data_IF_034101962640
#
_entry.id   IF_034101962640
#
_cell.length_a   1.000
_cell.length_b   1.000
_cell.length_c   1.000
_cell.angle_alpha   90.00
_cell.angle_beta   90.00
_cell.angle_gamma   90.00
#
_symmetry.space_group_name_H-M   'P 1'
#
loop_
_entity.id
_entity.type
_entity.pdbx_description
1 polymer ?
#
# COMPACT_ATOMS: atom_id res chain seq x y z
N UNK A 1 52.24 -11.05 6.54
CA UNK A 1 51.31 -10.85 6.02
C UNK A 1 50.18 -11.40 5.15
N UNK A 2 49.43 -12.03 5.66
CA UNK A 2 48.96 -13.03 4.87
C UNK A 2 47.97 -11.99 3.83
N UNK A 3 48.08 -12.25 2.39
CA UNK A 3 47.72 -11.84 1.38
C UNK A 3 45.89 -12.54 1.21
N UNK A 4 45.20 -12.11 1.97
CA UNK A 4 43.78 -12.94 1.51
C UNK A 4 43.44 -12.40 0.17
N UNK A 5 43.95 -13.09 -0.67
CA UNK A 5 43.56 -12.22 -1.67
C UNK A 5 43.15 -13.51 -2.89
N UNK A 6 41.98 -14.85 -2.79
CA UNK A 6 41.11 -15.19 -3.23
C UNK A 6 39.49 -14.81 -3.40
N UNK A 7 39.52 -14.16 -4.42
CA UNK A 7 38.32 -13.53 -5.46
C UNK A 7 37.81 -15.03 -5.54
N UNK A 8 36.92 -15.32 -4.52
CA UNK A 8 35.91 -16.79 -5.12
C UNK A 8 35.27 -16.04 -6.02
N UNK A 9 36.07 -17.16 -7.38
CA UNK A 9 35.41 -16.92 -8.65
C UNK A 9 33.74 -16.79 -8.34
N UNK A 10 33.00 -15.34 -8.78
CA UNK A 10 31.51 -14.99 -8.68
C UNK A 10 30.90 -15.72 -10.23
N UNK A 11 30.26 -16.44 -10.05
CA UNK A 11 29.51 -17.37 -11.07
C UNK A 11 28.28 -16.29 -11.43
N UNK A 12 28.19 -15.69 -12.76
CA UNK A 12 26.92 -15.34 -13.17
C UNK A 12 25.88 -15.96 -14.02
N UNK A 13 24.94 -15.37 -13.19
CA UNK A 13 23.10 -15.91 -14.68
C UNK A 13 23.29 -15.05 -15.21
N UNK A 14 22.64 -15.11 -16.66
CA UNK A 14 22.37 -14.09 -17.96
C UNK A 14 21.14 -14.94 -18.16
N UNK A 15 20.05 -13.77 -17.67
CA UNK A 15 18.54 -14.17 -17.87
C UNK A 15 18.03 -13.16 -19.30
N UNK A 16 17.81 -13.66 -20.75
CA UNK A 16 16.74 -13.23 -21.28
C UNK A 16 15.34 -12.81 -20.94
N UNK A 17 15.14 -11.55 -21.02
CA UNK A 17 13.23 -11.55 -20.38
C UNK A 17 12.67 -11.03 -22.16
N UNK A 18 10.92 -11.50 -22.04
CA UNK A 18 10.48 -10.88 -22.92
C UNK A 18 10.25 -9.10 -22.19
N UNK A 19 9.46 -8.19 -23.01
CA UNK A 19 9.08 -6.60 -21.90
C UNK A 19 8.75 -7.09 -21.17
N UNK A 20 7.33 -7.86 -21.30
CA UNK A 20 5.97 -8.23 -20.39
C UNK A 20 6.50 -8.49 -19.57
N UNK A 21 7.54 -10.14 -19.57
CA UNK A 21 8.01 -10.30 -17.90
C UNK A 21 9.07 -9.66 -17.62
N UNK A 22 9.93 -8.79 -17.96
CA UNK A 22 11.11 -7.84 -17.49
C UNK A 22 9.99 -6.50 -16.88
N UNK A 23 8.54 -6.02 -17.25
CA UNK A 23 7.94 -5.30 -16.70
C UNK A 23 7.47 -5.61 -15.16
N UNK A 24 6.47 -6.68 -15.61
CA UNK A 24 6.32 -7.78 -14.37
C UNK A 24 7.19 -7.56 -13.18
N UNK A 25 8.39 -8.27 -13.58
CA UNK A 25 9.29 -8.78 -12.74
C UNK A 25 9.89 -7.72 -11.42
N UNK A 26 9.97 -6.32 -12.51
CA UNK A 26 10.60 -5.05 -11.80
C UNK A 26 9.27 -4.68 -11.38
N UNK A 27 7.92 -4.71 -11.78
CA UNK A 27 7.04 -4.61 -10.56
C UNK A 27 6.81 -5.23 -9.39
N UNK A 28 6.85 -6.46 -9.44
CA UNK A 28 6.84 -7.51 -8.07
C UNK A 28 7.71 -6.99 -7.39
N UNK A 29 9.49 -7.01 -7.76
CA UNK A 29 10.50 -6.50 -7.42
C UNK A 29 10.70 -5.16 -6.09
N UNK A 30 9.67 -3.76 -6.68
CA UNK A 30 9.46 -2.57 -6.15
C UNK A 30 8.58 -2.80 -5.44
N UNK A 31 7.35 -3.70 -5.43
CA UNK A 31 6.25 -4.20 -4.83
C UNK A 31 7.10 -4.50 -2.88
N UNK A 32 7.83 -5.98 -3.60
CA UNK A 32 8.51 -6.49 -2.66
C UNK A 32 9.36 -5.88 -1.89
N UNK A 33 9.89 -4.60 -2.24
CA UNK A 33 11.21 -3.87 -1.53
C UNK A 33 12.74 -4.16 -1.26
N UNK A 34 12.50 -4.96 -2.33
CA UNK A 34 14.19 -6.29 -2.23
C UNK A 34 15.19 -4.53 -2.82
N UNK A 35 16.02 -4.53 -2.66
CA UNK A 35 17.35 -3.70 -3.20
C UNK A 35 17.53 -4.45 -4.58
N UNK A 36 18.19 -5.69 -4.68
CA UNK A 36 18.95 -6.25 -6.09
C UNK A 36 18.02 -7.35 -6.38
N UNK A 37 18.81 -7.87 -7.49
CA UNK A 37 17.82 -8.75 -8.21
C UNK A 37 18.50 -9.82 -7.84
N UNK A 38 19.39 -10.00 -7.39
CA UNK A 38 20.20 -10.99 -6.68
C UNK A 38 18.69 -11.90 -5.32
N UNK A 39 18.93 -10.64 -4.54
CA UNK A 39 18.00 -10.79 -3.34
C UNK A 39 16.53 -11.69 -3.35
N UNK A 40 16.44 -10.43 -4.69
CA UNK A 40 14.65 -10.60 -5.02
C UNK A 40 14.17 -12.30 -5.86
N UNK A 41 15.53 -12.70 -6.52
CA UNK A 41 15.30 -14.07 -7.26
C UNK A 41 15.84 -15.29 -6.31
N UNK A 42 16.64 -15.29 -5.52
CA UNK A 42 17.42 -16.04 -4.03
C UNK A 42 15.97 -16.09 -3.27
N UNK A 43 15.37 -14.86 -2.97
CA UNK A 43 13.95 -14.75 -1.73
C UNK A 43 12.89 -16.09 -2.99
N UNK A 44 12.93 -15.56 -4.33
CA UNK A 44 12.09 -16.47 -4.94
C UNK A 44 11.96 -17.93 -5.23
N UNK A 45 13.56 -18.48 -5.49
CA UNK A 45 13.91 -19.69 -5.63
C UNK A 45 14.04 -20.48 -4.15
N UNK A 46 13.86 -19.48 -3.10
CA UNK A 46 13.96 -20.51 -1.66
C UNK A 46 12.65 -20.68 -1.33
N UNK A 47 11.13 -19.92 -1.28
CA UNK A 47 10.30 -19.78 -0.21
C UNK A 47 9.32 -20.23 -1.36
N UNK A 48 9.35 -20.67 -2.69
CA UNK A 48 8.51 -21.42 -3.23
C UNK A 48 7.23 -20.88 -3.37
N UNK A 49 6.68 -19.93 -2.74
CA UNK A 49 5.22 -19.27 -3.03
C UNK A 49 5.53 -17.80 -3.62
N UNK A 50 4.72 -18.01 -4.64
CA UNK A 50 4.68 -16.35 -5.05
C UNK A 50 4.73 -15.03 -4.76
N UNK A 51 5.15 -14.15 -4.97
CA UNK A 51 4.37 -12.60 -4.24
C UNK A 51 2.94 -12.73 -4.19
N UNK A 52 2.70 -12.15 -2.89
CA UNK A 52 0.78 -11.53 -3.11
C UNK A 52 0.79 -10.34 -3.39
N UNK A 53 0.27 -10.72 -4.71
CA UNK A 53 -0.11 -9.08 -5.21
C UNK A 53 -0.38 -7.92 -4.28
N UNK A 54 0.11 -7.22 -3.85
CA UNK A 54 -0.26 -6.28 -2.58
C UNK A 54 -1.01 -5.31 -3.89
N UNK A 55 -1.89 -4.17 -3.68
CA UNK A 55 -3.17 -3.54 -4.31
C UNK A 55 -1.44 -2.41 -4.20
N UNK A 56 -1.56 -1.36 -5.04
CA UNK A 56 -0.28 -0.36 -4.69
C UNK A 56 -0.89 1.12 -4.87
N UNK A 57 -0.98 2.01 -4.39
CA UNK A 57 -1.86 3.35 -4.82
C UNK A 57 -0.59 3.91 -5.43
N UNK A 58 -0.23 4.01 -6.44
CA UNK A 58 1.14 5.07 -6.55
C UNK A 58 1.35 6.02 -6.89
N UNK A 59 0.51 6.94 -6.76
CA UNK A 59 0.48 8.38 -6.69
C UNK A 59 -0.40 8.47 -4.96
N UNK A 60 -0.53 7.69 -4.14
CA UNK A 60 -1.05 7.89 -2.63
C UNK A 60 -2.46 8.69 -3.28
N UNK A 61 -3.14 8.80 -3.96
CA UNK A 61 -4.67 9.41 -4.62
C UNK A 61 -5.70 8.70 -3.42
N UNK A 62 -5.85 7.48 -3.57
CA UNK A 62 -6.72 6.53 -2.61
C UNK A 62 -6.58 7.21 -1.54
N UNK A 63 -5.52 6.93 -1.01
CA UNK A 63 -5.36 7.78 0.98
C UNK A 63 -5.72 8.61 0.91
N UNK A 64 -5.42 9.83 0.36
CA UNK A 64 -5.58 11.16 0.22
C UNK A 64 -6.97 11.31 0.15
N UNK A 65 -7.89 11.10 -0.95
CA UNK A 65 -9.21 11.02 -1.28
C UNK A 65 -10.38 10.58 -0.02
N UNK A 66 -9.92 9.06 0.49
CA UNK A 66 -10.61 8.81 1.79
C UNK A 66 -10.24 9.51 3.27
N UNK A 67 -9.02 10.07 3.35
CA UNK A 67 -8.98 10.91 4.19
C UNK A 67 -9.94 12.22 4.66
N UNK A 68 -9.75 12.64 3.15
CA UNK A 68 -10.48 14.01 2.93
C UNK A 68 -12.02 13.80 3.08
N UNK A 69 -13.21 12.54 2.44
CA UNK A 69 -13.73 11.75 3.26
C UNK A 69 -14.60 11.54 4.63
N UNK A 70 -13.83 11.03 5.18
CA UNK A 70 -13.46 11.29 6.73
C UNK A 70 -13.16 12.81 7.49
N UNK A 71 -12.48 13.78 6.95
CA UNK A 71 -12.24 15.21 7.12
C UNK A 71 -14.35 15.68 7.41
N UNK A 72 -14.75 15.10 5.72
CA UNK A 72 -15.88 15.95 5.56
C UNK A 72 -17.23 15.18 6.47
N UNK A 73 -17.05 13.79 6.79
CA UNK A 73 -17.74 13.08 8.06
C UNK A 73 -18.00 13.51 8.79
N UNK A 74 -16.41 13.93 9.54
CA UNK A 74 -16.65 14.58 10.96
C UNK A 74 -17.44 15.76 11.13
N UNK A 75 -17.00 16.70 10.17
CA UNK A 75 -17.75 17.86 10.13
C UNK A 75 -19.01 17.89 9.91
N UNK A 76 -19.33 16.66 9.09
CA UNK A 76 -20.76 16.74 8.79
C UNK A 76 -21.52 16.27 10.19
N UNK A 77 -20.87 15.33 11.09
CA UNK A 77 -21.39 15.09 12.49
C UNK A 77 -21.47 16.03 13.30
N UNK A 78 -20.19 17.08 13.46
CA UNK A 78 -20.14 18.19 14.11
C UNK A 78 -21.54 19.29 13.80
N UNK A 79 -21.87 18.94 12.81
CA UNK A 79 -23.28 20.00 11.94
C UNK A 79 -24.70 19.22 12.57
N UNK A 80 -24.70 18.00 12.63
CA UNK A 80 -25.45 17.52 12.46
C UNK A 80 -25.59 17.27 14.82
N UNK A 81 -24.91 17.15 15.08
CA UNK A 81 -24.89 17.36 16.62
C UNK A 81 -25.63 18.95 16.70
N UNK A 82 -25.31 20.34 16.33
CA UNK A 82 -25.18 21.00 16.52
C UNK A 82 -27.22 21.24 16.35
N UNK A 83 -27.38 20.63 15.12
CA UNK A 83 -28.77 20.85 14.22
C UNK A 83 -29.66 19.78 15.36
N UNK A 84 -29.43 18.21 15.76
CA UNK A 84 -29.79 17.99 16.73
C UNK A 84 -30.37 18.68 18.21
N UNK A 85 -29.39 19.15 19.04
CA UNK A 85 -29.54 20.39 19.70
C UNK A 85 -30.50 21.33 20.15
N UNK A 86 -31.00 21.55 18.26
CA UNK A 86 -31.96 22.63 17.80
C UNK A 86 -33.19 21.93 17.41
N UNK A 87 -33.40 20.44 17.85
CA UNK A 87 -34.43 19.83 16.98
C UNK A 87 -34.66 19.79 15.60
N UNK A 88 -33.52 20.15 14.82
CA UNK A 88 -33.86 20.01 13.06
C UNK A 88 -33.41 18.97 12.84
N UNK A 89 -32.95 17.78 13.21
CA UNK A 89 -32.47 16.64 12.64
C UNK A 89 -33.71 15.41 13.65
N UNK A 90 -33.65 14.34 12.46
CA UNK A 90 -34.25 13.02 12.96
C UNK A 90 -33.27 12.31 13.80
N UNK A 91 -33.14 10.87 14.57
CA UNK A 91 -31.91 10.09 15.16
C UNK A 91 -31.97 9.82 13.87
N UNK A 92 -32.43 8.83 12.77
CA UNK A 92 -32.17 8.56 11.87
C UNK A 92 -30.85 8.93 10.68
N UNK A 93 -31.39 10.31 10.48
CA UNK A 93 -30.13 11.09 9.73
C UNK A 93 -28.82 10.79 10.71
N UNK A 94 -28.73 11.04 11.81
CA UNK A 94 -27.56 11.21 12.46
C UNK A 94 -26.56 9.89 12.84
N UNK A 95 -27.85 8.44 12.17
CA UNK A 95 -27.35 7.30 12.30
C UNK A 95 -26.91 7.12 11.06
N UNK A 96 -26.92 7.75 10.05
CA UNK A 96 -26.64 7.45 8.86
C UNK A 96 -25.05 8.07 9.06
N UNK A 97 -25.18 9.38 8.73
CA UNK A 97 -23.66 9.81 8.75
C UNK A 97 -22.26 9.15 10.00
N UNK A 98 -23.05 8.66 11.02
CA UNK A 98 -21.97 7.93 11.85
C UNK A 98 -21.63 6.86 11.13
N UNK A 99 -22.59 5.59 10.46
CA UNK A 99 -21.79 4.30 9.82
C UNK A 99 -21.45 4.99 8.44
N UNK A 100 -21.86 5.79 7.76
CA UNK A 100 -20.43 6.40 6.62
C UNK A 100 -19.02 6.36 6.91
N UNK A 101 -19.59 7.65 8.37
CA UNK A 101 -18.39 7.61 8.96
C UNK A 101 -17.09 6.50 9.21
N UNK A 102 -18.30 5.46 10.17
CA UNK A 102 -17.54 4.12 10.51
C UNK A 102 -17.00 3.66 9.53
N UNK A 103 -17.78 3.33 8.52
CA UNK A 103 -17.20 2.79 7.17
C UNK A 103 -16.34 3.48 6.43
N UNK A 104 -15.91 4.48 6.34
CA UNK A 104 -14.65 5.51 5.71
C UNK A 104 -13.57 5.37 7.17
N UNK A 105 -13.81 5.03 8.48
CA UNK A 105 -12.07 4.76 9.20
C UNK A 105 -11.97 2.73 8.57
N UNK A 106 -12.90 2.23 8.47
CA UNK A 106 -12.87 0.74 8.11
C UNK A 106 -11.95 0.58 6.77
N UNK A 107 -12.24 1.55 5.66
CA UNK A 107 -11.70 1.49 4.44
C UNK A 107 -10.29 2.42 4.45
N UNK A 108 -10.02 3.17 5.30
CA UNK A 108 -8.56 3.67 5.89
C UNK A 108 -7.69 2.73 6.14
N UNK A 109 -8.35 1.66 7.11
CA UNK A 109 -7.37 0.85 8.13
C UNK A 109 -7.05 -0.30 6.94
N UNK A 110 -7.88 -1.03 6.44
CA UNK A 110 -7.66 -1.54 5.29
C UNK A 110 -6.66 -1.50 4.04
N UNK A 111 -6.84 0.37 3.73
CA UNK A 111 -5.62 0.37 2.71
C UNK A 111 -4.19 0.57 3.29
N UNK A 112 -4.25 1.53 5.01
CA UNK A 112 -3.05 1.28 5.65
C UNK A 112 -2.07 -0.25 5.85
N UNK A 113 -3.29 -1.14 5.53
CA UNK A 113 -2.87 -2.27 6.23
C UNK A 113 -2.44 -3.37 5.03
N UNK A 114 -2.94 -3.17 3.56
CA UNK A 114 -3.01 -3.90 2.55
C UNK A 114 -2.53 -3.48 1.51
N UNK A 115 -2.66 -1.59 1.50
CA UNK A 115 -2.18 -1.11 0.26
C UNK A 115 -0.70 -0.73 0.57
N UNK A 116 0.32 -0.69 -0.45
CA UNK A 116 1.39 0.15 0.12
C UNK A 116 1.53 1.36 -0.83
N UNK A 117 2.07 2.57 0.27
CA UNK A 117 2.33 3.80 -0.61
C UNK A 117 3.30 3.29 -1.99
N UNK A 118 3.43 3.79 -2.95
CA UNK A 118 4.78 3.81 -3.41
C UNK A 118 5.22 4.88 -3.43
N UNK A 119 6.53 4.24 -2.66
CA UNK A 119 7.72 5.59 -1.98
C UNK A 119 8.62 5.39 -2.99
N UNK A 120 8.27 6.23 -4.12
CA UNK A 120 9.66 6.58 -4.45
C UNK A 120 10.91 6.98 -4.36
N UNK A 121 11.61 5.98 -3.34
CA UNK A 121 12.53 6.76 -3.16
C UNK A 121 13.22 8.07 -3.75
N UNK A 122 12.95 9.30 -3.51
CA UNK A 122 14.09 10.92 -4.13
C UNK A 122 15.57 10.56 -3.90
#
# INVERSE_FOLDING_TARGET
MKKLNKNKRRKSINIRLDDYNHKLLNEIKAISGFRTWEEFILHYMNNGRGFKKVLVDEEGQSLKALNHLIRYGNNLNQLARKANENNLLDEDDIKEIKTFLKEGIKARNYFLKHVKPFNRSK
#
